data_IF_766905535203
#
_entry.id   IF_766905535203
#
_cell.length_a   1.000
_cell.length_b   1.000
_cell.length_c   1.000
_cell.angle_alpha   90.00
_cell.angle_beta   90.00
_cell.angle_gamma   90.00
#
_symmetry.space_group_name_H-M   'P 1'
#
loop_
_entity.id
_entity.type
_entity.pdbx_description
1 polymer ?
#
# COMPACT_ATOMS: atom_id res chain seq x y z
N UNK A 1 -19.46 0.25 45.88
CA UNK A 1 -18.95 1.45 44.80
C UNK A 1 -17.86 0.66 43.88
N UNK A 2 -18.42 0.89 42.26
CA UNK A 2 -17.18 0.22 41.31
C UNK A 2 -16.38 1.08 40.98
N UNK A 3 -14.92 0.32 40.88
CA UNK A 3 -13.74 1.11 40.66
C UNK A 3 -13.54 1.63 39.34
N UNK A 4 -13.83 3.15 38.99
CA UNK A 4 -13.95 3.76 37.89
C UNK A 4 -12.71 2.70 37.03
N UNK A 5 -12.91 2.57 35.97
CA UNK A 5 -12.54 2.08 34.95
C UNK A 5 -11.99 3.37 33.99
N UNK A 6 -10.11 3.76 34.13
CA UNK A 6 -10.05 4.19 32.72
C UNK A 6 -9.99 4.28 31.54
N UNK A 7 -11.16 5.37 30.76
CA UNK A 7 -11.32 5.61 29.37
C UNK A 7 -10.44 4.60 28.24
N UNK A 8 -10.52 3.26 27.60
CA UNK A 8 -9.81 2.68 26.78
C UNK A 8 -9.35 3.24 25.46
N UNK A 9 -10.13 3.94 25.29
CA UNK A 9 -9.78 5.34 24.37
C UNK A 9 -9.05 6.29 24.37
N UNK A 10 -8.97 6.92 25.68
CA UNK A 10 -7.99 7.74 26.46
C UNK A 10 -6.21 6.82 26.41
N UNK A 11 -6.72 5.44 26.87
CA UNK A 11 -5.44 4.47 27.27
C UNK A 11 -4.88 4.32 25.71
N UNK A 12 -5.98 3.89 24.56
CA UNK A 12 -5.28 3.88 23.91
C UNK A 12 -4.37 4.79 22.90
N UNK A 13 -5.35 6.07 23.05
CA UNK A 13 -4.71 7.74 22.14
C UNK A 13 -3.39 7.63 22.55
N UNK A 14 -3.03 7.47 24.03
CA UNK A 14 -2.02 7.68 25.15
C UNK A 14 -0.55 6.56 24.71
N UNK A 15 -1.38 5.41 24.33
CA UNK A 15 -0.26 4.75 24.16
C UNK A 15 0.15 4.03 22.69
N UNK A 16 -0.83 4.69 21.55
CA UNK A 16 -1.06 4.33 20.36
C UNK A 16 0.85 4.43 19.73
N UNK A 17 1.19 5.16 19.85
CA UNK A 17 2.63 5.86 19.44
C UNK A 17 4.31 4.78 20.65
N UNK A 18 3.41 4.02 21.33
CA UNK A 18 4.73 3.40 21.75
C UNK A 18 4.32 1.93 21.72
N UNK A 19 3.32 1.31 21.68
CA UNK A 19 2.99 -0.03 21.56
C UNK A 19 3.28 -0.52 19.79
N UNK A 20 3.29 -0.16 19.57
CA UNK A 20 3.44 -0.42 17.45
C UNK A 20 4.28 -1.62 17.19
N UNK A 21 3.75 -2.20 16.45
CA UNK A 21 4.13 -3.16 15.43
C UNK A 21 5.81 -3.94 16.06
N UNK A 22 5.48 -4.34 16.83
CA UNK A 22 6.84 -5.16 16.95
C UNK A 22 6.97 -5.86 18.53
N UNK A 23 6.02 -5.29 19.65
CA UNK A 23 6.45 -5.78 20.96
C UNK A 23 5.18 -7.02 21.45
N UNK A 24 5.35 -7.96 20.71
CA UNK A 24 5.19 -9.48 20.39
C UNK A 24 5.16 -9.96 21.99
N UNK A 25 6.18 -9.68 22.65
CA UNK A 25 6.63 -9.51 24.03
C UNK A 25 6.36 -9.39 25.07
N UNK A 26 5.21 -8.25 24.75
CA UNK A 26 4.51 -7.26 25.99
C UNK A 26 3.16 -7.94 26.73
N UNK A 27 2.88 -9.08 26.21
CA UNK A 27 2.26 -9.51 27.16
C UNK A 27 2.33 -9.66 28.61
N UNK A 28 3.29 -9.43 29.28
CA UNK A 28 3.63 -9.35 30.55
C UNK A 28 2.98 -8.35 31.51
N UNK A 29 2.21 -8.24 31.89
CA UNK A 29 2.04 -6.97 33.01
C UNK A 29 2.89 -5.74 34.01
N UNK A 30 4.19 -6.42 34.24
CA UNK A 30 5.16 -6.19 34.79
C UNK A 30 5.89 -5.03 33.55
N UNK A 31 6.28 -5.60 32.49
CA UNK A 31 6.50 -5.04 31.29
C UNK A 31 6.08 -3.75 30.69
N UNK A 32 4.90 -3.92 30.86
CA UNK A 32 3.76 -3.04 30.73
C UNK A 32 3.57 -1.40 31.35
N UNK A 33 3.75 -1.90 32.70
CA UNK A 33 4.04 -1.01 33.73
C UNK A 33 5.22 -0.01 33.77
N UNK A 34 6.16 -1.09 33.52
CA UNK A 34 7.68 -0.80 33.39
C UNK A 34 7.57 0.17 32.21
N UNK A 35 7.25 -0.18 30.57
CA UNK A 35 7.57 0.68 29.76
C UNK A 35 5.70 2.08 29.82
N UNK A 36 4.90 2.27 30.59
CA UNK A 36 4.52 3.27 31.45
C UNK A 36 5.42 4.06 31.99
N UNK A 37 5.73 3.79 33.20
CA UNK A 37 6.88 4.30 33.94
C UNK A 37 7.77 5.08 32.97
N UNK A 38 8.86 4.61 32.24
CA UNK A 38 9.49 5.19 31.70
C UNK A 38 8.75 6.57 30.31
N UNK A 39 7.60 6.31 30.16
CA UNK A 39 6.79 7.56 29.48
C UNK A 39 6.69 8.38 30.14
N UNK A 40 7.21 9.60 30.26
CA UNK A 40 6.92 10.68 30.13
C UNK A 40 5.91 11.65 29.74
N UNK A 41 4.85 11.08 29.43
CA UNK A 41 3.77 12.32 28.53
C UNK A 41 2.40 12.80 29.92
N UNK A 42 2.59 13.70 29.22
CA UNK A 42 1.09 14.51 30.05
C UNK A 42 -0.08 13.66 30.26
N UNK A 43 -0.70 13.57 28.83
CA UNK A 43 -1.78 12.60 29.04
C UNK A 43 -1.66 11.03 29.50
N UNK A 44 -0.56 10.33 29.60
CA UNK A 44 -0.81 9.74 31.25
C UNK A 44 0.10 9.56 32.08
N UNK A 45 0.75 10.78 32.34
CA UNK A 45 0.86 11.33 33.83
C UNK A 45 -0.34 11.58 34.68
N UNK A 46 -1.36 12.44 34.03
CA UNK A 46 -2.68 12.48 34.56
C UNK A 46 -3.76 11.24 34.65
N UNK A 47 -3.87 10.68 33.34
CA UNK A 47 -4.58 9.00 33.67
C UNK A 47 -4.02 8.71 34.41
N UNK A 48 -2.62 7.72 34.84
CA UNK A 48 -1.94 7.20 35.67
C UNK A 48 -2.67 7.86 37.43
N UNK A 49 -2.58 9.49 37.23
CA UNK A 49 -3.03 10.11 38.88
C UNK A 49 -4.80 10.02 38.93
N UNK A 50 -5.25 9.55 37.80
CA UNK A 50 -6.80 9.85 38.12
C UNK A 50 -7.51 8.08 38.36
N UNK A 51 -6.37 7.31 37.72
CA UNK A 51 -7.32 5.57 37.64
C UNK A 51 -6.01 4.78 38.26
N UNK A 52 -5.14 5.07 38.77
CA UNK A 52 -4.23 4.21 39.00
C UNK A 52 -2.99 3.52 37.86
N UNK A 53 -1.60 3.41 38.03
CA UNK A 53 -1.10 2.53 37.27
C UNK A 53 -1.25 1.14 36.95
N UNK A 54 -2.21 0.65 38.19
CA UNK A 54 -2.71 -0.40 38.02
C UNK A 54 -3.64 -1.02 37.28
N UNK A 55 -4.82 -0.05 36.99
CA UNK A 55 -5.96 0.11 36.38
C UNK A 55 -5.53 0.35 34.34
N UNK A 56 -4.78 1.47 34.18
CA UNK A 56 -4.75 1.92 33.11
C UNK A 56 -3.40 0.78 32.70
N UNK A 57 -2.53 0.13 33.07
CA UNK A 57 -1.55 -1.05 32.42
C UNK A 57 -2.68 -2.43 32.51
N UNK A 58 -3.55 -2.70 33.44
CA UNK A 58 -4.97 -3.66 33.04
C UNK A 58 -5.55 -3.44 31.43
N UNK A 59 -5.99 -2.48 31.76
CA UNK A 59 -6.80 -1.71 30.60
C UNK A 59 -5.98 -1.78 28.99
N UNK A 60 -4.65 -1.24 29.29
CA UNK A 60 -3.51 -1.61 28.06
C UNK A 60 -3.24 -3.04 27.78
N UNK A 61 -3.06 -4.03 28.53
CA UNK A 61 -3.03 -5.23 28.89
C UNK A 61 -4.25 -5.99 28.00
N UNK A 62 -5.31 -5.64 28.16
CA UNK A 62 -6.61 -5.97 27.18
C UNK A 62 -6.70 -5.29 26.08
N UNK A 63 -6.18 -4.02 25.80
CA UNK A 63 -5.89 -3.22 24.43
C UNK A 63 -5.13 -4.05 23.58
N UNK A 64 -4.29 -4.90 23.82
CA UNK A 64 -2.76 -5.97 23.52
C UNK A 64 -3.36 -6.94 23.10
N UNK A 65 -3.76 -7.44 24.28
CA UNK A 65 -4.33 -8.92 23.78
C UNK A 65 -5.54 -8.99 22.64
N UNK A 66 -6.36 -7.88 22.65
CA UNK A 66 -7.72 -7.83 21.43
C UNK A 66 -6.74 -6.97 20.08
N UNK A 67 -5.40 -6.89 20.39
CA UNK A 67 -4.70 -6.98 18.81
C UNK A 67 -4.84 -5.31 18.47
N UNK A 68 -5.24 -4.42 19.39
CA UNK A 68 -5.96 -3.04 18.58
C UNK A 68 -4.76 -2.22 18.93
N UNK A 69 -3.98 -2.16 19.38
CA UNK A 69 -2.08 -2.18 18.66
C UNK A 69 -1.28 -2.07 17.63
N UNK A 70 -1.92 -3.49 16.87
CA UNK A 70 -1.28 -3.95 16.10
C UNK A 70 -2.20 -3.63 14.77
N UNK A 71 -3.76 -2.86 14.44
CA UNK A 71 -4.34 -3.00 13.82
C UNK A 71 -5.05 -1.75 13.58
N UNK A 72 -4.60 -0.43 13.02
CA UNK A 72 -5.76 0.95 12.95
C UNK A 72 -7.16 0.60 12.30
N UNK A 73 -7.16 -0.54 11.64
CA UNK A 73 -8.68 -1.27 11.26
C UNK A 73 -9.43 -1.36 12.56
N UNK A 74 -8.91 -2.70 13.33
CA UNK A 74 -9.32 -3.02 14.79
C UNK A 74 -9.50 -1.66 15.86
N UNK A 75 -8.85 -0.75 15.30
CA UNK A 75 -8.85 0.33 16.40
C UNK A 75 -10.39 0.98 15.75
N UNK A 76 -10.39 1.49 14.28
CA UNK A 76 -11.47 2.14 14.28
C UNK A 76 -12.42 1.26 13.91
N UNK A 77 -12.77 -0.39 14.49
CA UNK A 77 -14.27 -0.83 14.34
C UNK A 77 -14.45 -0.56 15.72
N UNK A 78 -13.79 -0.49 16.95
CA UNK A 78 -13.67 -0.53 18.07
C UNK A 78 -13.63 0.95 19.14
N UNK A 79 -12.79 2.06 18.53
CA UNK A 79 -13.62 3.47 18.23
C UNK A 79 -13.44 4.21 17.15
N UNK A 80 -14.61 4.29 16.75
CA UNK A 80 -15.22 4.64 15.17
C UNK A 80 -15.07 6.45 15.45
N UNK A 81 -15.33 6.96 16.21
CA UNK A 81 -15.42 8.13 16.65
C UNK A 81 -13.86 9.07 16.66
N UNK A 82 -12.81 8.02 17.03
CA UNK A 82 -11.43 8.64 16.79
C UNK A 82 -10.80 8.85 15.47
N UNK A 83 -11.82 8.67 14.73
CA UNK A 83 -11.68 8.31 13.37
C UNK A 83 -12.50 9.23 12.20
N UNK A 84 -13.51 9.42 12.89
CA UNK A 84 -14.94 10.56 12.57
C UNK A 84 -14.89 11.90 12.48
N UNK A 85 -14.52 12.39 13.66
CA UNK A 85 -13.81 13.85 13.79
C UNK A 85 -13.23 14.67 12.77
N UNK A 86 -12.53 13.88 11.57
CA UNK A 86 -12.18 14.99 11.09
C UNK A 86 -12.88 14.90 10.16
N UNK A 87 -14.27 14.33 9.43
CA UNK A 87 -15.38 14.91 8.82
C UNK A 87 -15.95 16.35 9.32
N UNK A 88 -16.65 16.37 10.95
CA UNK A 88 -17.30 17.22 10.61
C UNK A 88 -16.45 18.94 11.19
N UNK A 89 -15.78 18.91 11.03
CA UNK A 89 -14.96 20.48 11.28
C UNK A 89 -14.43 21.23 10.11
N UNK A 90 -14.81 20.67 8.83
CA UNK A 90 -14.28 21.00 7.87
C UNK A 90 -15.14 22.31 6.99
N UNK A 91 -16.49 21.81 7.12
CA UNK A 91 -17.59 22.56 6.38
C UNK A 91 -17.61 24.15 7.45
N UNK A 92 -17.19 24.73 7.49
CA UNK A 92 -17.28 25.37 8.83
C UNK A 92 -16.34 27.05 8.51
N UNK A 93 -15.39 27.49 7.39
CA UNK A 93 -15.06 28.43 6.77
C UNK A 93 -14.39 28.32 5.89
N UNK A 94 -14.13 29.72 4.92
CA UNK A 94 -13.67 29.90 3.60
C UNK A 94 -12.68 31.50 4.08
N UNK A 95 -11.30 31.58 3.98
CA UNK A 95 -11.00 32.32 3.85
C UNK A 95 -11.37 34.16 4.11
N UNK A 96 -10.60 34.98 4.03
CA UNK A 96 -9.35 34.84 3.64
C UNK A 96 -7.86 36.15 4.28
N UNK A 97 -6.79 35.93 4.95
CA UNK A 97 -5.26 36.74 4.68
C UNK A 97 -4.77 36.63 5.94
N UNK A 98 -3.35 36.61 5.57
CA UNK A 98 -2.36 36.99 6.30
C UNK A 98 -1.95 35.65 6.93
N UNK A 99 -0.34 35.87 7.17
CA UNK A 99 1.04 36.08 6.19
C UNK A 99 2.27 35.55 7.06
N UNK A 100 3.13 35.02 6.54
CA UNK A 100 4.31 34.98 6.85
C UNK A 100 5.08 34.63 8.77
N UNK A 101 6.10 33.78 8.93
CA UNK A 101 7.56 33.96 8.78
C UNK A 101 8.02 32.47 9.23
N UNK A 102 9.03 32.27 8.14
CA UNK A 102 10.37 31.26 8.58
C UNK A 102 10.06 29.58 8.37
N UNK A 103 10.50 28.74 7.88
CA UNK A 103 12.02 29.05 7.45
C UNK A 103 13.44 29.94 8.43
N UNK A 104 14.31 29.37 8.55
CA UNK A 104 15.64 28.28 7.59
C UNK A 104 16.51 27.58 8.86
N UNK A 105 17.29 26.55 8.17
CA UNK A 105 17.98 25.77 7.48
C UNK A 105 19.19 24.61 7.69
N UNK A 106 19.59 24.12 6.68
CA UNK A 106 20.86 23.59 7.02
C UNK A 106 21.64 22.82 8.22
N UNK A 107 22.04 21.62 7.83
CA UNK A 107 22.83 21.06 6.19
C UNK A 107 23.56 19.49 6.74
N UNK A 108 24.59 19.19 6.30
CA UNK A 108 25.32 19.43 5.08
C UNK A 108 26.11 18.31 4.17
N UNK A 109 26.23 17.95 2.49
CA UNK A 109 27.00 16.77 1.76
C UNK A 109 26.80 15.39 2.29
N UNK A 110 27.72 14.80 1.06
CA UNK A 110 28.10 14.77 -0.26
C UNK A 110 28.11 13.93 -1.39
N UNK A 111 28.17 13.93 -2.79
CA UNK A 111 28.86 13.06 -3.31
C UNK A 111 28.10 11.83 -3.86
N UNK A 112 28.11 11.18 -4.90
CA UNK A 112 28.19 11.56 -7.14
C UNK A 112 26.94 10.83 -8.03
N UNK A 113 27.21 11.79 -8.78
CA UNK A 113 27.38 11.26 -10.18
C UNK A 113 26.85 9.83 -10.20
N UNK A 114 26.14 9.28 -11.78
CA UNK A 114 25.52 10.31 -12.74
C UNK A 114 24.41 9.55 -13.92
N UNK A 115 23.82 10.36 -14.33
CA UNK A 115 22.81 9.76 -15.58
C UNK A 115 22.03 7.67 -15.74
N UNK A 116 20.89 7.92 -16.57
CA UNK A 116 20.64 8.34 -17.45
C UNK A 116 18.93 8.43 -18.05
N UNK A 117 18.80 9.98 -17.80
CA UNK A 117 17.46 10.14 -18.11
C UNK A 117 16.38 9.22 -18.99
N UNK A 118 15.54 9.43 -18.78
CA UNK A 118 13.84 9.80 -19.88
C UNK A 118 13.06 10.64 -19.12
N UNK A 119 11.86 10.74 -19.97
CA UNK A 119 11.21 12.66 -19.87
C UNK A 119 9.97 11.99 -19.10
N UNK A 120 9.81 13.07 -18.58
CA UNK A 120 8.01 13.27 -18.09
C UNK A 120 7.95 14.70 -18.96
N UNK A 121 6.99 14.76 -19.89
CA UNK A 121 6.31 16.20 -19.61
C UNK A 121 5.62 17.03 -19.03
N UNK A 122 5.83 17.84 -18.10
CA UNK A 122 4.40 18.94 -17.32
C UNK A 122 3.59 19.24 -18.49
N UNK A 123 2.11 18.95 -18.01
CA UNK A 123 1.08 19.54 -19.46
C UNK A 123 0.37 20.57 -17.90
N UNK A 124 0.49 21.86 -18.99
CA UNK A 124 0.12 22.99 -18.35
C UNK A 124 -1.56 23.04 -18.20
N UNK A 125 -1.78 23.96 -17.27
CA UNK A 125 -3.78 24.28 -17.15
C UNK A 125 -4.03 25.10 -18.25
N UNK A 126 -5.45 24.74 -17.96
CA UNK A 126 -6.08 25.84 -18.66
C UNK A 126 -6.50 25.85 -20.44
N UNK A 127 -7.73 24.95 -20.89
CA UNK A 127 -8.79 25.89 -21.27
C UNK A 127 -10.02 25.57 -20.70
N UNK A 128 -11.09 26.43 -20.59
CA UNK A 128 -12.60 26.05 -19.94
C UNK A 128 -13.97 26.82 -20.94
N UNK A 129 -13.94 26.25 -21.73
CA UNK A 129 -15.35 26.71 -22.67
C UNK A 129 -15.84 25.34 -23.38
N UNK A 130 -17.01 24.90 -23.77
CA UNK A 130 -17.61 23.46 -23.58
C UNK A 130 -18.57 23.27 -22.72
N UNK A 131 -20.14 23.71 -23.34
CA UNK A 131 -21.34 23.33 -22.88
C UNK A 131 -21.61 22.25 -23.69
N UNK A 132 -21.32 20.53 -22.86
CA UNK A 132 -21.80 19.98 -23.57
C UNK A 132 -22.03 18.70 -22.89
N UNK A 133 -23.74 18.20 -22.33
CA UNK A 133 -23.89 16.88 -22.76
C UNK A 133 -23.64 16.40 -21.29
N UNK A 134 -23.89 16.22 -20.30
CA UNK A 134 -23.71 15.03 -19.35
C UNK A 134 -24.00 13.47 -19.48
N UNK A 135 -23.88 13.26 -20.90
CA UNK A 135 -24.29 11.97 -20.98
C UNK A 135 -23.29 10.83 -21.53
N UNK A 136 -22.78 11.02 -20.88
CA UNK A 136 -21.60 9.92 -20.91
C UNK A 136 -20.92 9.19 -19.60
N UNK A 137 -21.87 7.31 -19.49
CA UNK A 137 -22.04 6.52 -18.99
C UNK A 137 -20.67 5.57 -19.70
N UNK A 138 -20.10 6.33 -19.49
CA UNK A 138 -18.50 5.44 -19.56
C UNK A 138 -17.84 4.20 -18.95
N UNK A 139 -18.96 3.39 -19.10
CA UNK A 139 -18.60 1.70 -18.48
C UNK A 139 -16.93 1.70 -18.46
N UNK A 140 -16.29 1.99 -17.79
CA UNK A 140 -14.79 1.68 -18.10
C UNK A 140 -14.61 0.36 -18.13
N UNK A 141 -13.55 -0.02 -19.22
CA UNK A 141 -12.99 -1.34 -19.28
C UNK A 141 -12.26 -2.12 -18.52
N UNK A 142 -12.13 -3.43 -18.11
CA UNK A 142 -11.59 -3.85 -17.29
C UNK A 142 -9.78 -3.89 -17.56
N UNK A 143 -9.29 -3.39 -18.98
CA UNK A 143 -7.82 -2.78 -18.55
C UNK A 143 -7.99 -1.75 -18.31
N UNK A 144 -8.79 -0.90 -17.97
CA UNK A 144 -9.37 0.60 -17.28
C UNK A 144 -8.60 0.49 -15.36
N UNK A 145 -9.41 -0.76 -15.51
CA UNK A 145 -9.37 -1.15 -13.78
C UNK A 145 -8.45 -1.65 -13.62
N UNK A 146 -7.62 -2.67 -14.06
CA UNK A 146 -6.28 -3.18 -14.38
C UNK A 146 -5.17 -1.97 -13.97
N UNK A 147 -4.89 -1.05 -14.84
CA UNK A 147 -4.37 -0.05 -15.09
C UNK A 147 -4.37 0.86 -14.14
N UNK A 148 -5.08 1.09 -13.06
CA UNK A 148 -5.36 1.41 -11.81
C UNK A 148 -4.82 0.83 -10.57
N UNK A 149 -4.66 -0.30 -11.17
CA UNK A 149 -3.49 -1.55 -9.63
C UNK A 149 -2.34 -1.74 -9.64
N UNK A 150 -1.74 -1.30 -8.31
CA UNK A 150 -0.16 -1.89 -8.08
C UNK A 150 0.02 -3.42 -8.67
N UNK A 151 1.17 -3.17 -9.89
CA UNK A 151 1.69 -4.69 -10.00
C UNK A 151 2.18 -5.43 -9.08
N UNK A 152 1.30 -6.77 -8.60
CA UNK A 152 2.28 -7.66 -8.03
C UNK A 152 3.29 -8.49 -8.09
N UNK A 153 3.91 -8.34 -9.52
CA UNK A 153 4.83 -8.79 -10.62
C UNK A 153 6.28 -7.85 -10.58
N UNK A 154 7.21 -8.08 -10.93
CA UNK A 154 7.49 -9.39 -10.73
C UNK A 154 8.02 -10.01 -9.25
N UNK A 155 8.37 -11.41 -9.99
CA UNK A 155 8.18 -12.77 -8.21
C UNK A 155 9.25 -12.79 -7.85
N UNK A 156 9.25 -12.92 -6.22
CA UNK A 156 10.61 -12.58 -5.18
C UNK A 156 10.35 -14.21 -4.23
N UNK A 157 11.24 -14.38 -3.97
CA UNK A 157 11.20 -15.07 -2.92
C UNK A 157 11.22 -14.11 -1.70
N UNK A 158 10.67 -14.59 -0.31
CA UNK A 158 11.66 -14.68 1.12
C UNK A 158 12.99 -14.25 1.03
N UNK A 159 13.29 -13.01 1.67
CA UNK A 159 14.89 -12.84 1.15
C UNK A 159 15.68 -13.46 2.03
N UNK A 160 15.32 -14.57 2.92
CA UNK A 160 15.94 -15.37 4.06
C UNK A 160 15.88 -17.45 3.21
N UNK A 161 14.51 -17.05 2.38
CA UNK A 161 14.71 -18.47 1.49
C UNK A 161 15.45 -18.29 0.67
N UNK A 162 15.89 -17.14 -0.21
CA UNK A 162 16.45 -16.91 -1.57
C UNK A 162 17.99 -17.17 -0.87
N UNK A 163 18.33 -16.63 0.33
CA UNK A 163 19.96 -16.54 0.49
C UNK A 163 19.99 -18.20 1.43
N UNK A 164 19.54 -18.57 1.83
CA UNK A 164 19.32 -20.14 2.10
C UNK A 164 19.60 -20.75 0.81
N UNK A 165 18.89 -20.70 0.01
CA UNK A 165 18.98 -21.16 -1.62
C UNK A 165 19.91 -21.43 -1.89
N UNK A 166 20.11 -19.79 -2.22
CA UNK A 166 21.71 -19.56 -3.34
C UNK A 166 23.17 -20.51 -2.23
N UNK A 167 22.97 -20.43 -0.93
CA UNK A 167 24.09 -20.80 -0.02
C UNK A 167 24.35 -22.32 -0.21
N UNK A 168 23.22 -23.04 -0.17
CA UNK A 168 22.96 -24.75 -0.56
C UNK A 168 23.13 -25.08 -1.91
N UNK A 169 23.36 -24.41 -2.84
CA UNK A 169 23.28 -24.65 -3.90
C UNK A 169 25.20 -24.10 -4.27
N UNK A 170 25.50 -23.02 -3.71
CA UNK A 170 27.63 -22.80 -3.77
C UNK A 170 27.41 -23.92 -2.86
N UNK A 171 27.28 -25.06 -1.33
CA UNK A 171 27.75 -25.63 -1.20
C UNK A 171 27.97 -26.82 -1.93
N UNK A 172 26.76 -27.35 -2.63
CA UNK A 172 26.18 -28.21 -3.47
C UNK A 172 27.64 -28.16 -4.35
N UNK A 173 27.60 -27.07 -5.62
CA UNK A 173 28.27 -26.57 -6.21
C UNK A 173 30.06 -26.81 -5.92
N UNK A 174 30.83 -26.31 -4.36
CA UNK A 174 32.24 -26.42 -3.83
C UNK A 174 32.18 -28.25 -3.24
N UNK A 175 31.25 -29.01 -3.43
CA UNK A 175 31.39 -30.44 -3.02
C UNK A 175 31.61 -30.92 -4.30
N UNK A 176 30.66 -30.40 -5.42
CA UNK A 176 30.76 -31.56 -6.87
C UNK A 176 31.88 -30.92 -7.23
N UNK A 177 32.13 -30.20 -7.19
CA UNK A 177 34.11 -29.45 -7.88
C UNK A 177 35.31 -30.20 -7.33
N UNK A 178 35.09 -30.41 -5.84
CA UNK A 178 36.28 -30.77 -5.49
C UNK A 178 35.97 -32.44 -5.23
N UNK A 179 34.79 -33.23 -5.86
CA UNK A 179 34.68 -34.27 -5.81
C UNK A 179 35.45 -34.67 -7.67
N UNK A 180 34.86 -33.81 -8.46
CA UNK A 180 34.98 -33.99 -9.71
C UNK A 180 37.24 -33.25 -9.36
N UNK A 181 37.46 -32.30 -9.01
CA UNK A 181 38.91 -32.28 -8.82
C UNK A 181 40.16 -33.26 -7.96
N UNK A 182 39.38 -34.40 -7.12
CA UNK A 182 40.30 -35.65 -6.55
C UNK A 182 40.00 -36.67 -7.40
N UNK A 183 39.10 -36.88 -8.24
CA UNK A 183 39.46 -37.68 -9.75
C UNK A 183 40.58 -37.23 -10.89
N UNK A 184 40.11 -35.59 -11.11
CA UNK A 184 40.77 -35.08 -12.54
C UNK A 184 42.02 -34.09 -12.28
N UNK A 185 42.47 -33.88 -11.09
CA UNK A 185 43.50 -33.22 -10.67
C UNK A 185 44.08 -33.31 -9.13
N UNK A 186 44.27 -34.15 -8.81
CA UNK A 186 44.73 -34.48 -7.23
C UNK A 186 45.82 -34.36 -6.94
N UNK A 187 47.10 -34.10 -8.25
CA UNK A 187 48.47 -33.22 -7.80
C UNK A 187 48.22 -31.81 -7.62
N UNK A 188 47.03 -31.23 -7.90
CA UNK A 188 47.07 -29.63 -8.11
C UNK A 188 46.56 -29.67 -6.72
N UNK A 189 45.28 -30.40 -5.86
CA UNK A 189 44.60 -30.46 -4.64
C UNK A 189 45.91 -30.72 -3.47
N UNK A 190 46.79 -31.75 -4.32
CA UNK A 190 47.72 -31.85 -2.76
C UNK A 190 49.02 -30.90 -2.74
N UNK A 191 49.32 -30.12 -4.13
CA UNK A 191 50.06 -29.12 -4.06
C UNK A 191 49.58 -27.43 -2.90
N UNK A 192 48.59 -27.38 -3.40
CA UNK A 192 47.34 -26.63 -2.69
C UNK A 192 46.76 -27.03 -0.96
N UNK A 193 47.60 -27.75 -0.52
CA UNK A 193 46.84 -28.52 0.77
C UNK A 193 45.27 -28.57 0.77
N UNK A 194 44.68 -29.12 -0.16
CA UNK A 194 43.13 -28.70 -0.16
C UNK A 194 42.57 -30.49 0.11
N UNK A 195 42.47 -30.50 1.62
CA UNK A 195 41.59 -31.64 2.24
C UNK A 195 40.63 -31.92 2.24
N UNK A 196 39.57 -30.86 1.68
CA UNK A 196 38.25 -30.72 1.98
C UNK A 196 37.47 -29.66 0.90
N UNK A 197 35.83 -29.71 0.74
CA UNK A 197 35.09 -29.46 -0.43
C UNK A 197 35.32 -27.76 0.30
N UNK A 198 35.16 -27.37 1.75
CA UNK A 198 35.45 -26.25 2.68
C UNK A 198 36.62 -25.31 2.12
N UNK A 199 37.24 -26.23 1.83
CA UNK A 199 38.99 -25.78 1.64
C UNK A 199 38.84 -24.66 0.62
N UNK A 200 38.23 -24.78 -0.32
CA UNK A 200 38.58 -24.37 -1.49
C UNK A 200 36.57 -23.02 -2.03
N UNK A 201 36.75 -21.94 -2.28
CA UNK A 201 35.79 -21.67 -2.53
C UNK A 201 35.29 -21.51 -4.22
N UNK A 202 33.99 -21.65 -4.25
CA UNK A 202 32.78 -21.93 -5.63
C UNK A 202 34.88 -20.94 -7.13
N UNK A 203 34.53 -19.73 -6.28
CA UNK A 203 35.18 -18.91 -7.20
C UNK A 203 36.67 -19.46 -7.67
N UNK A 204 37.51 -20.12 -7.13
CA UNK A 204 38.50 -20.78 -7.50
C UNK A 204 38.37 -21.47 -7.98
N UNK A 205 37.68 -22.89 -8.37
CA UNK A 205 36.63 -23.82 -8.75
C UNK A 205 36.22 -23.63 -9.90
N UNK A 206 36.05 -21.79 -10.48
CA UNK A 206 35.24 -21.46 -11.59
C UNK A 206 36.68 -21.34 -12.69
N UNK A 207 37.84 -20.63 -12.18
CA UNK A 207 38.93 -20.15 -12.30
C UNK A 207 39.82 -22.09 -13.06
N UNK A 208 39.45 -22.82 -12.21
CA UNK A 208 40.26 -23.79 -12.72
C UNK A 208 39.87 -24.49 -13.78
N UNK A 209 38.06 -24.67 -13.69
CA UNK A 209 37.66 -25.32 -14.68
C UNK A 209 37.84 -24.23 -16.33
N UNK A 210 37.75 -23.59 -15.88
CA UNK A 210 37.98 -22.37 -17.27
C UNK A 210 39.39 -22.65 -17.91
N UNK A 211 40.60 -22.79 -16.70
CA UNK A 211 41.84 -23.49 -17.04
C UNK A 211 41.82 -24.94 -17.66
N UNK A 212 41.00 -25.51 -17.64
CA UNK A 212 40.53 -27.28 -18.24
C UNK A 212 39.41 -27.46 -18.72
N UNK A 213 39.23 -27.01 -19.54
CA UNK A 213 38.08 -26.35 -20.03
C UNK A 213 38.06 -27.79 -21.61
N UNK A 214 39.37 -27.96 -21.86
CA UNK A 214 39.81 -28.54 -23.11
C UNK A 214 40.25 -30.27 -22.21
N UNK A 215 39.82 -30.28 -21.44
CA UNK A 215 39.56 -32.03 -20.77
C UNK A 215 38.94 -32.65 -20.19
N UNK A 216 37.56 -31.62 -20.25
CA UNK A 216 36.16 -32.03 -19.25
C UNK A 216 35.27 -32.60 -20.44
N UNK A 217 34.56 -33.43 -20.15
CA UNK A 217 33.45 -34.01 -21.31
C UNK A 217 32.80 -33.24 -22.56
N UNK A 218 33.22 -33.17 -23.26
CA UNK A 218 33.00 -32.71 -24.78
C UNK A 218 31.80 -32.70 -25.08
N UNK A 219 31.20 -34.17 -24.66
CA UNK A 219 29.79 -34.63 -25.15
C UNK A 219 29.09 -34.23 -23.75
N UNK A 220 29.04 -33.66 -22.55
CA UNK A 220 28.34 -33.06 -21.52
C UNK A 220 28.31 -32.06 -21.82
N UNK A 221 29.67 -30.86 -22.30
CA UNK A 221 29.61 -29.60 -22.87
C UNK A 221 28.77 -29.40 -23.97
N UNK A 222 28.92 -29.99 -25.00
CA UNK A 222 28.26 -29.91 -26.11
C UNK A 222 26.73 -30.64 -25.91
N UNK A 223 25.70 -30.77 -24.69
CA UNK A 223 24.51 -31.59 -24.66
C UNK A 223 24.14 -30.56 -23.39
N UNK A 224 24.60 -29.62 -23.06
CA UNK A 224 23.48 -28.33 -22.37
C UNK A 224 23.52 -27.24 -23.25
N UNK A 225 22.41 -26.52 -22.92
CA UNK A 225 21.99 -25.25 -23.69
C UNK A 225 22.66 -24.34 -23.84
N UNK A 226 23.81 -24.16 -22.45
CA UNK A 226 24.57 -23.36 -22.75
C UNK A 226 25.83 -23.62 -22.56
N UNK A 227 26.91 -22.76 -22.93
CA UNK A 227 28.56 -22.94 -22.86
C UNK A 227 29.01 -22.72 -21.55
N UNK A 228 29.80 -23.66 -21.67
CA UNK A 228 30.73 -23.62 -20.04
C UNK A 228 31.22 -22.66 -19.44
N UNK A 229 31.94 -21.50 -20.16
CA UNK A 229 31.99 -20.09 -20.26
C UNK A 229 30.63 -19.38 -19.53
N UNK A 230 30.07 -19.61 -19.71
CA UNK A 230 28.56 -19.20 -19.75
C UNK A 230 28.17 -19.59 -18.39
N UNK A 231 27.70 -20.92 -18.14
CA UNK A 231 27.82 -21.39 -16.59
C UNK A 231 28.48 -20.96 -15.55
N UNK A 232 29.54 -20.77 -15.60
CA UNK A 232 30.74 -20.50 -15.10
C UNK A 232 30.46 -18.69 -14.56
N UNK A 233 30.49 -18.09 -15.24
CA UNK A 233 29.25 -16.70 -15.04
C UNK A 233 28.52 -16.96 -14.51
N UNK A 234 27.34 -17.66 -14.42
CA UNK A 234 26.70 -17.69 -13.36
C UNK A 234 26.63 -17.87 -11.88
N UNK A 235 27.87 -19.10 -11.99
CA UNK A 235 27.70 -19.62 -10.87
C UNK A 235 28.70 -18.14 -10.01
N UNK A 236 29.68 -17.73 -10.77
CA UNK A 236 30.04 -16.11 -10.32
C UNK A 236 29.08 -15.66 -9.68
N UNK A 237 28.15 -15.19 -9.96
CA UNK A 237 26.76 -14.22 -9.69
C UNK A 237 26.00 -15.03 -8.65
N UNK A 238 26.08 -16.29 -8.99
CA UNK A 238 25.26 -17.17 -7.58
C UNK A 238 25.90 -16.80 -6.09
N UNK A 239 27.55 -16.81 -6.04
CA UNK A 239 28.43 -16.12 -5.18
C UNK A 239 28.27 -15.26 -5.15
N UNK A 240 27.96 -14.34 -6.03
CA UNK A 240 27.91 -12.45 -5.50
C UNK A 240 26.42 -12.40 -4.65
N UNK A 241 25.47 -12.92 -5.23
CA UNK A 241 23.88 -13.19 -4.81
C UNK A 241 23.93 -13.56 -3.22
N UNK A 242 24.79 -14.52 -3.09
CA UNK A 242 24.90 -14.75 -1.65
C UNK A 242 25.24 -14.40 -0.82
N UNK A 243 26.71 -13.61 -1.38
CA UNK A 243 27.37 -13.25 -0.14
C UNK A 243 26.85 -11.82 0.23
N UNK A 244 26.72 -10.76 -0.94
CA UNK A 244 25.85 -8.87 -1.32
C UNK A 244 24.32 -9.56 -0.57
N UNK A 245 23.82 -10.65 -0.72
CA UNK A 245 22.10 -10.70 -0.17
C UNK A 245 21.31 -10.11 -1.42
N UNK A 246 21.84 -9.22 -2.91
CA UNK A 246 21.11 -8.99 -3.79
C UNK A 246 20.03 -9.87 -4.05
N UNK A 247 18.11 -9.06 -3.55
CA UNK A 247 17.62 -9.70 -3.95
C UNK A 247 17.28 -9.97 -5.42
N UNK A 248 16.87 -11.01 -5.70
CA UNK A 248 16.55 -11.70 -7.33
C UNK A 248 15.13 -12.01 -7.93
N UNK A 249 15.01 -12.37 -8.88
CA UNK A 249 13.48 -12.29 -9.27
C UNK A 249 13.40 -13.76 -8.82
N UNK A 250 12.14 -14.73 -8.89
CA UNK A 250 12.12 -16.48 -9.03
C UNK A 250 12.28 -16.35 -10.19
N UNK A 251 12.42 -16.31 -11.61
CA UNK A 251 12.26 -16.32 -12.41
C UNK A 251 14.25 -16.71 -13.35
N UNK A 252 14.82 -15.84 -12.47
CA UNK A 252 16.44 -15.89 -12.14
C UNK A 252 17.11 -16.78 -11.27
N UNK A 253 15.83 -17.20 -10.34
CA UNK A 253 16.48 -18.19 -9.44
C UNK A 253 16.25 -19.55 -10.03
N UNK A 254 14.96 -19.97 -10.73
CA UNK A 254 15.00 -20.73 -11.80
C UNK A 254 16.10 -21.05 -12.56
N UNK A 255 16.49 -19.90 -13.44
CA UNK A 255 17.90 -20.51 -14.29
C UNK A 255 18.85 -20.39 -13.45
N UNK A 256 19.23 -19.76 -12.45
CA UNK A 256 20.91 -20.46 -12.12
C UNK A 256 20.55 -21.69 -11.22
N UNK A 257 19.32 -22.42 -10.80
CA UNK A 257 19.00 -23.55 -10.42
C UNK A 257 19.21 -24.65 -11.94
N UNK A 258 18.61 -24.45 -12.61
CA UNK A 258 18.80 -24.72 -14.08
C UNK A 258 20.56 -25.28 -14.97
N UNK A 259 21.23 -23.71 -14.43
CA UNK A 259 22.52 -23.60 -15.16
C UNK A 259 23.34 -24.33 -14.07
N UNK A 260 23.14 -24.14 -13.02
CA UNK A 260 23.85 -25.39 -11.81
C UNK A 260 24.00 -26.81 -11.67
N UNK A 261 22.53 -27.31 -11.80
CA UNK A 261 21.81 -28.38 -12.23
C UNK A 261 23.43 -29.12 -13.81
N UNK A 262 23.35 -28.10 -14.66
CA UNK A 262 24.00 -28.39 -16.12
C UNK A 262 25.61 -28.31 -15.95
N UNK A 263 26.26 -27.84 -14.72
CA UNK A 263 27.44 -27.92 -14.43
C UNK A 263 27.59 -29.22 -13.53
N UNK A 264 26.69 -29.32 -13.16
CA UNK A 264 26.52 -30.61 -12.14
C UNK A 264 27.03 -32.04 -13.27
N UNK A 265 26.14 -31.96 -14.15
CA UNK A 265 26.31 -32.77 -15.13
C UNK A 265 27.96 -32.87 -15.72
N UNK A 266 28.51 -32.02 -16.20
CA UNK A 266 29.46 -31.08 -16.66
C UNK A 266 30.67 -32.09 -15.51
N UNK A 267 30.79 -31.94 -14.92
CA UNK A 267 31.32 -32.68 -13.64
C UNK A 267 30.90 -33.63 -13.23
N UNK A 268 30.29 -34.72 -14.31
CA UNK A 268 30.21 -36.01 -13.95
C UNK A 268 29.81 -36.38 -12.73
N UNK A 269 28.55 -35.87 -11.91
CA UNK A 269 28.12 -35.89 -10.41
C UNK A 269 26.76 -35.96 -10.79
N UNK A 270 26.20 -37.34 -10.88
CA UNK A 270 24.78 -37.56 -10.75
C UNK A 270 24.03 -36.96 -9.46
N UNK A 271 24.77 -37.37 -8.18
CA UNK A 271 23.96 -37.66 -6.69
C UNK A 271 23.89 -35.90 -6.45
N UNK A 272 25.18 -34.96 -6.92
CA UNK A 272 24.94 -33.81 -6.78
C UNK A 272 24.16 -32.64 -8.26
N UNK A 273 23.85 -33.19 -9.15
CA UNK A 273 22.70 -33.38 -9.96
C UNK A 273 21.79 -33.19 -9.57
N UNK A 274 21.26 -34.25 -8.75
CA UNK A 274 20.18 -34.80 -8.45
C UNK A 274 19.76 -33.98 -7.36
N UNK A 275 20.11 -33.50 -6.55
CA UNK A 275 20.12 -32.34 -5.22
C UNK A 275 19.73 -31.17 -5.72
N UNK A 276 20.68 -30.62 -6.86
CA UNK A 276 20.22 -29.44 -7.69
C UNK A 276 18.35 -29.59 -8.24
N UNK A 277 18.65 -30.72 -8.74
CA UNK A 277 17.38 -31.12 -10.04
C UNK A 277 15.99 -30.93 -8.49
N UNK A 278 16.03 -31.76 -7.39
CA UNK A 278 15.13 -31.90 -6.12
C UNK A 278 14.68 -30.01 -5.76
N UNK A 279 16.03 -29.79 -5.84
CA UNK A 279 15.64 -27.84 -4.99
C UNK A 279 15.47 -27.29 -6.40
N UNK A 280 15.50 -27.34 -7.54
CA UNK A 280 15.16 -26.78 -8.45
C UNK A 280 13.30 -27.37 -8.58
N UNK A 281 13.10 -28.84 -8.50
CA UNK A 281 11.35 -29.07 -8.66
C UNK A 281 10.46 -28.65 -7.36
N UNK A 282 10.99 -28.36 -6.21
CA UNK A 282 10.68 -27.83 -5.04
C UNK A 282 10.41 -26.21 -4.68
N UNK A 283 11.50 -25.40 -5.47
CA UNK A 283 11.58 -23.71 -5.69
C UNK A 283 10.54 -23.64 -6.91
N UNK A 284 10.31 -24.56 -7.74
CA UNK A 284 9.35 -23.97 -9.16
C UNK A 284 7.81 -24.27 -8.64
N UNK A 285 7.75 -25.17 -7.98
CA UNK A 285 6.68 -25.75 -7.28
C UNK A 285 6.08 -24.08 -6.73
N UNK A 286 7.08 -24.20 -5.37
CA UNK A 286 6.49 -23.02 -4.86
C UNK A 286 6.23 -21.25 -5.21
N UNK A 287 6.96 -20.98 -6.37
CA UNK A 287 7.35 -20.05 -7.24
C UNK A 287 5.58 -20.08 -7.68
N UNK A 288 5.24 -20.91 -8.31
CA UNK A 288 4.09 -21.03 -9.01
C UNK A 288 2.70 -21.13 -8.30
N UNK A 289 2.59 -21.44 -7.26
CA UNK A 289 2.20 -21.01 -5.82
C UNK A 289 2.00 -19.63 -5.93
N UNK A 290 2.92 -19.03 -5.59
CA UNK A 290 3.17 -17.70 -5.36
C UNK A 290 2.83 -16.93 -6.68
N UNK A 291 3.01 -17.28 -7.69
CA UNK A 291 1.75 -16.80 -9.11
C UNK A 291 0.75 -16.72 -8.99
N UNK A 292 0.14 -18.17 -9.09
CA UNK A 292 -1.25 -18.47 -8.67
C UNK A 292 -2.13 -17.29 -7.89
N UNK A 293 -1.42 -17.41 -6.68
CA UNK A 293 -1.94 -16.89 -5.63
C UNK A 293 -2.30 -15.24 -5.67
N UNK A 294 -0.81 -14.52 -6.67
CA UNK A 294 -0.72 -13.42 -6.67
C UNK A 294 -1.59 -13.11 -7.94
N UNK A 295 -2.35 -13.61 -8.90
CA UNK A 295 -3.27 -13.90 -9.89
C UNK A 295 -4.67 -13.73 -8.76
N UNK A 296 -4.79 -14.36 -8.13
CA UNK A 296 -6.28 -14.64 -7.53
C UNK A 296 -6.40 -13.12 -6.59
N UNK A 297 -5.15 -12.86 -6.07
CA UNK A 297 -4.88 -11.38 -5.32
C UNK A 297 -5.67 -10.51 -6.32
N UNK A 298 -4.92 -10.40 -7.53
CA UNK A 298 -5.38 -8.83 -8.59
C UNK A 298 -6.81 -9.36 -8.97
N UNK A 299 -7.11 -10.30 -9.14
CA UNK A 299 -8.15 -11.06 -9.59
C UNK A 299 -9.12 -10.25 -8.89
N UNK A 300 -9.55 -10.46 -7.66
CA UNK A 300 -10.08 -10.22 -6.11
C UNK A 300 -10.37 -8.26 -6.29
N UNK A 301 -9.00 -8.06 -6.18
CA UNK A 301 -9.22 -6.98 -6.83
C UNK A 301 -9.78 -5.85 -7.76
N UNK A 302 -9.82 -6.40 -8.83
CA UNK A 302 -10.55 -6.13 -10.00
C UNK A 302 -11.75 -5.62 -9.46
N UNK A 303 -12.32 -6.84 -9.37
CA UNK A 303 -14.01 -7.60 -8.81
C UNK A 303 -14.25 -6.54 -7.82
N UNK A 304 -13.34 -6.03 -6.49
CA UNK A 304 -13.73 -5.32 -5.90
C UNK A 304 -13.99 -3.68 -6.17
N UNK A 305 -12.69 -3.51 -7.22
CA UNK A 305 -13.02 -2.03 -7.33
C UNK A 305 -14.21 -2.06 -8.35
N UNK A 306 -14.38 -3.01 -9.38
CA UNK A 306 -15.66 -3.07 -10.69
C UNK A 306 -16.77 -3.16 -9.68
N UNK A 307 -16.66 -3.18 -8.49
CA UNK A 307 -18.05 -3.66 -7.22
C UNK A 307 -18.26 -1.68 -6.68
N UNK A 308 -17.09 -1.58 -6.38
CA UNK A 308 -17.54 -0.04 -5.95
C UNK A 308 -17.70 0.94 -6.78
N UNK A 309 -17.14 0.68 -8.15
CA UNK A 309 -17.33 2.04 -9.72
C UNK A 309 -18.58 1.73 -9.62
N UNK A 310 -19.42 0.48 -10.02
CA UNK A 310 -21.02 0.47 -9.77
C UNK A 310 -22.08 0.93 -8.59
N UNK A 311 -21.56 0.97 -7.56
CA UNK A 311 -21.97 1.50 -6.35
C UNK A 311 -22.38 3.07 -6.17
N UNK A 312 -21.27 3.78 -6.90
CA UNK A 312 -20.10 4.91 -7.18
C UNK A 312 -21.64 5.59 -8.28
N UNK A 313 -21.76 4.88 -9.51
CA UNK A 313 -23.01 5.02 -10.39
C UNK A 313 -24.19 5.16 -10.15
N UNK A 314 -24.32 4.22 -9.54
CA UNK A 314 -25.45 4.18 -9.02
C UNK A 314 -26.14 5.44 -7.78
N UNK A 315 -25.08 5.65 -6.82
CA UNK A 315 -25.26 6.60 -5.91
C UNK A 315 -25.24 7.96 -6.82
N UNK A 316 -24.56 8.03 -7.95
CA UNK A 316 -24.84 9.34 -8.41
C UNK A 316 -25.91 9.56 -9.04
N UNK A 317 -26.53 8.45 -9.89
CA UNK A 317 -27.53 8.55 -10.59
C UNK A 317 -28.95 8.77 -9.62
N UNK A 318 -28.98 8.44 -8.03
CA UNK A 318 -29.64 8.66 -7.20
C UNK A 318 -29.63 9.92 -6.44
N UNK A 319 -28.32 10.76 -7.13
CA UNK A 319 -28.51 12.05 -6.14
C UNK A 319 -29.33 13.09 -7.22
N UNK A 320 -28.74 12.61 -9.05
CA UNK A 320 -29.36 13.16 -10.10
C UNK A 320 -30.71 13.19 -10.09
N UNK A 321 -31.24 12.34 -10.04
CA UNK A 321 -33.12 12.05 -9.83
C UNK A 321 -33.28 12.68 -8.47
N UNK A 322 -32.93 12.77 -7.36
CA UNK A 322 -33.16 13.37 -5.97
C UNK A 322 -33.16 14.58 -6.60
N UNK A 323 -32.21 15.44 -7.20
CA UNK A 323 -31.90 16.72 -7.60
C UNK A 323 -33.28 17.06 -8.86
N UNK A 324 -32.93 16.52 -9.54
CA UNK A 324 -34.67 16.84 -10.80
C UNK A 324 -35.75 16.49 -10.35
N UNK A 325 -35.90 15.81 -9.52
CA UNK A 325 -37.21 15.69 -8.57
C UNK A 325 -37.60 16.84 -7.66
N UNK A 326 -36.88 17.43 -6.75
CA UNK A 326 -36.53 18.64 -5.71
C UNK A 326 -37.10 20.16 -7.34
N UNK A 327 -36.43 20.71 -8.03
CA UNK A 327 -36.33 20.84 -9.00
C UNK A 327 -37.87 21.22 -10.01
N UNK A 328 -38.36 20.08 -9.86
CA UNK A 328 -39.97 19.83 -10.51
C UNK A 328 -40.71 19.59 -9.63
N UNK A 329 -40.84 19.78 -8.36
CA UNK A 329 -41.77 19.60 -7.21
C UNK A 329 -41.56 21.53 -6.83
N UNK A 330 -40.62 22.25 -6.86
CA UNK A 330 -40.45 23.13 -6.60
C UNK A 330 -41.16 24.13 -7.88
N UNK A 331 -40.83 23.99 -9.02
CA UNK A 331 -41.54 24.86 -9.90
C UNK A 331 -42.99 24.09 -10.65
N UNK A 332 -43.42 23.32 -9.91
CA UNK A 332 -44.65 22.50 -9.71
C UNK A 332 -45.23 24.05 -8.70
N UNK A 333 -44.76 24.13 -7.48
CA UNK A 333 -45.52 24.36 -6.33
C UNK A 333 -45.55 26.35 -6.62
N UNK A 334 -44.60 26.85 -7.29
CA UNK A 334 -44.27 27.85 -7.98
C UNK A 334 -45.29 28.03 -8.93
N UNK A 335 -45.83 27.51 -9.89
CA UNK A 335 -46.57 27.72 -10.66
C UNK A 335 -48.19 27.96 -9.89
N UNK A 336 -48.30 26.95 -9.27
CA UNK A 336 -49.61 26.95 -8.44
C UNK A 336 -49.84 27.96 -7.09
N UNK A 337 -48.07 28.73 -6.48
CA UNK A 337 -48.43 29.63 -6.26
C UNK A 337 -48.54 30.99 -6.71
N UNK A 338 -48.27 31.10 -8.00
CA UNK A 338 -48.37 32.33 -9.14
C UNK A 338 -49.73 32.40 -9.44
N UNK A 339 -50.20 31.42 -10.15
CA UNK A 339 -52.06 31.26 -10.68
C UNK A 339 -52.56 31.76 -9.17
N UNK A 340 -52.55 31.41 -7.95
CA UNK A 340 -53.55 32.06 -7.19
C UNK A 340 -53.02 33.08 -6.96
N UNK A 341 -52.17 33.73 -6.75
CA UNK A 341 -51.64 34.87 -6.66
C UNK A 341 -51.88 36.34 -7.87
N UNK A 342 -52.02 35.56 -8.72
CA UNK A 342 -52.54 36.39 -10.20
C UNK A 342 -54.06 36.19 -10.12
N UNK A 343 -55.17 35.68 -9.57
CA UNK A 343 -56.32 35.71 -9.45
C UNK A 343 -56.55 36.45 -8.20
N UNK A 344 -56.06 36.62 -7.12
CA UNK A 344 -55.67 37.44 -6.02
C UNK A 344 -56.06 39.02 -6.49
N UNK A 345 -54.75 39.42 -7.26
CA UNK A 345 -54.45 40.26 -7.76
C UNK A 345 -55.48 40.97 -8.99
N UNK A 346 -55.94 39.92 -9.54
CA UNK A 346 -56.90 40.53 -10.82
C UNK A 346 -58.45 40.76 -9.98
N UNK A 347 -58.89 39.81 -8.78
CA UNK A 347 -59.91 39.99 -7.73
C UNK A 347 -59.58 41.72 -7.58
N UNK A 348 -58.63 42.03 -6.83
CA UNK A 348 -58.55 43.08 -6.05
C UNK A 348 -58.15 44.32 -7.10
N UNK A 349 -57.46 43.69 -8.57
CA UNK A 349 -57.92 45.36 -9.50
C UNK A 349 -59.35 45.49 -9.86
N UNK A 350 -60.03 44.58 -9.61
CA UNK A 350 -61.27 44.00 -9.86
C UNK A 350 -62.59 44.92 -9.11
N UNK A 351 -62.10 44.75 -8.21
CA UNK A 351 -62.43 45.82 -7.34
C UNK A 351 -62.15 47.35 -7.53
N UNK A 352 -62.89 47.67 -7.74
CA UNK A 352 -63.17 49.69 -8.26
C UNK A 352 -63.05 49.90 -6.40
N UNK A 353 -62.10 51.25 -5.87
CA UNK A 353 -62.47 52.00 -5.16
C UNK A 353 -64.06 52.73 -5.47
N UNK A 354 -64.53 52.24 -3.83
CA UNK A 354 -65.72 52.92 -3.70
C UNK A 354 -65.86 54.54 -3.28
N UNK A 355 -65.53 55.24 -4.58
CA UNK A 355 -65.37 56.78 -3.95
C UNK A 355 -66.64 57.17 -3.55
N UNK A 356 -66.84 57.50 -2.19
CA UNK A 356 -67.84 57.77 -1.31
C UNK A 356 -68.02 59.40 -1.61
N UNK A 357 -68.63 59.65 -2.80
CA UNK A 357 -69.82 61.23 -1.98
C UNK A 357 -70.15 60.94 -0.49
N UNK A 358 -70.49 61.92 0.35
CA UNK A 358 -70.83 63.23 0.25
C UNK A 358 -70.50 64.06 1.40
N UNK A 359 -69.68 64.98 2.04
CA UNK A 359 -69.97 66.43 0.53
C UNK A 359 -68.77 67.67 1.06
N UNK A 360 -68.94 68.33 0.29
CA UNK A 360 -68.26 69.35 0.95
C UNK A 360 -69.78 70.76 1.07
N UNK A 361 -69.73 71.10 1.72
CA UNK A 361 -71.09 71.83 2.53
C UNK A 361 -70.20 73.50 2.42
N UNK A 362 -70.43 74.63 1.31
CA UNK A 362 -69.78 75.94 1.34
C UNK A 362 -70.78 76.98 1.82
N UNK A 363 -70.18 77.46 3.09
CA UNK A 363 -71.06 78.19 3.85
C UNK A 363 -71.68 79.69 3.53
N UNK A 364 -72.43 79.93 3.47
CA UNK A 364 -73.23 81.47 3.17
C UNK A 364 -74.07 81.50 3.80
N UNK A 365 -74.11 82.26 4.64
CA UNK A 365 -75.23 83.32 5.27
C UNK A 365 -76.62 82.91 5.50
N UNK A 366 -77.29 82.89 7.18
CA UNK A 366 -77.90 84.39 7.23
C UNK A 366 -78.00 84.22 9.06
N UNK A 367 -78.02 85.30 9.60
CA UNK A 367 -78.59 85.31 11.20
C UNK A 367 -80.18 85.61 11.17
N UNK A 368 -80.91 85.40 11.55
CA UNK A 368 -82.43 85.76 12.15
C UNK A 368 -82.48 85.34 13.31
N UNK A 369 -82.50 86.45 14.19
CA UNK A 369 -83.33 85.92 15.62
C UNK A 369 -84.96 86.03 15.57
N UNK A 370 -85.82 85.53 16.17
CA UNK A 370 -86.81 85.40 17.42
C UNK A 370 -87.08 84.34 18.36
#
# INVERSE_FOLDING_TARGET
MAPIQPDERAVYMALRHVLVAGDSQLRALKRIKEKIRLQNSAALTALVQEHNLENVANVAKRLLEDKIFQSTSKAKLRFPELFEASVTQSAGRADPGQEVIGAEDDSHKRAAEDHQRTQTSACSLMDCSGTDTITSSHKMSHAEITACLPSLYPVYLAMRTQHLLMNELQTILEKASYEFGLVNMPNLLQERGWTCAECVELNEWLKIMASFEGKMSEEAIRTNDKPLSGLLTDMAQIRHIAVHRVPVTADQIEVFLADAESLARVLDNDIRGEMIAQLRRETKFAVDEIKRNKDVLQSRSVETMGRIRRQQAELECELRRAIEKMLREDKEFQLVKGEALEQEIRFAASAKPSVGSEPVEEATESWRWW
#
